data_IF_184387237730
#
_entry.id   IF_184387237730
#
_cell.length_a   1.000
_cell.length_b   1.000
_cell.length_c   1.000
_cell.angle_alpha   90.00
_cell.angle_beta   90.00
_cell.angle_gamma   90.00
#
_symmetry.space_group_name_H-M   'P 1'
#
loop_
_entity.id
_entity.type
_entity.pdbx_description
1 polymer ?
#
# COMPACT_ATOMS: atom_id res chain seq x y z
N UNK A 1 -21.24 22.30 11.66
CA UNK A 1 -22.74 21.01 11.18
C UNK A 1 -21.95 19.96 10.49
N UNK A 2 -22.37 18.63 10.04
CA UNK A 2 -21.78 17.54 9.36
C UNK A 2 -22.95 17.46 8.92
N UNK A 3 -22.98 16.75 7.22
CA UNK A 3 -23.46 16.36 6.57
C UNK A 3 -23.55 14.71 6.16
N UNK A 4 -24.75 13.79 5.97
CA UNK A 4 -24.62 12.77 5.80
C UNK A 4 -24.80 11.92 4.85
N UNK A 5 -23.82 10.63 4.02
CA UNK A 5 -24.43 9.90 3.24
C UNK A 5 -25.12 8.52 3.36
N UNK A 6 -25.87 8.40 2.32
CA UNK A 6 -26.21 7.05 2.77
C UNK A 6 -25.47 6.14 1.46
N UNK A 7 -25.35 4.80 1.83
CA UNK A 7 -25.24 3.64 1.04
C UNK A 7 -26.76 2.95 0.97
N UNK A 8 -27.69 2.57 -0.31
CA UNK A 8 -29.11 1.88 0.03
C UNK A 8 -28.92 0.98 -1.05
N UNK A 9 -29.92 -0.22 -0.89
CA UNK A 9 -30.37 -0.92 -1.56
C UNK A 9 -31.68 -0.85 -1.10
N UNK A 10 -32.69 0.25 -2.35
CA UNK A 10 -34.18 0.27 -1.78
C UNK A 10 -34.61 0.97 -0.96
N UNK A 11 -35.11 0.20 0.25
CA UNK A 11 -35.22 0.61 1.67
C UNK A 11 -34.32 0.37 2.61
N UNK A 12 -33.04 -0.55 2.45
CA UNK A 12 -32.48 -1.13 3.45
C UNK A 12 -31.45 -0.15 2.79
N UNK A 13 -30.61 0.72 4.44
CA UNK A 13 -29.39 1.26 4.33
C UNK A 13 -28.21 0.09 4.75
N UNK A 14 -27.85 -0.27 4.08
CA UNK A 14 -26.63 -0.93 3.87
C UNK A 14 -24.94 -0.47 4.47
N UNK A 15 -25.24 0.90 4.22
CA UNK A 15 -24.10 1.79 5.12
C UNK A 15 -24.47 3.45 5.16
N UNK A 16 -24.13 4.04 5.74
CA UNK A 16 -23.72 5.50 6.06
C UNK A 16 -22.58 6.08 7.11
N UNK A 17 -22.54 7.35 6.35
CA UNK A 17 -21.02 7.91 7.33
C UNK A 17 -21.38 9.89 7.51
N UNK A 18 -20.92 10.47 8.20
CA UNK A 18 -20.79 11.79 8.24
C UNK A 18 -19.82 12.27 7.87
N UNK A 19 -19.74 13.43 7.09
CA UNK A 19 -18.80 14.05 6.20
C UNK A 19 -17.48 13.56 5.20
N UNK A 20 -16.79 12.02 5.95
CA UNK A 20 -15.86 11.78 5.04
C UNK A 20 -16.87 10.23 4.75
N UNK A 21 -16.29 9.67 3.52
CA UNK A 21 -16.50 8.89 2.75
C UNK A 21 -14.88 7.79 2.97
N UNK A 22 -15.17 6.83 3.34
CA UNK A 22 -14.06 5.53 3.70
C UNK A 22 -13.46 5.13 1.80
N UNK A 23 -11.86 5.17 2.07
CA UNK A 23 -11.60 4.66 0.76
C UNK A 23 -11.78 3.31 0.20
N UNK A 24 -11.59 2.71 0.99
CA UNK A 24 -11.93 0.84 1.14
C UNK A 24 -13.00 0.84 0.52
N UNK A 25 -14.18 1.35 1.15
CA UNK A 25 -15.72 1.66 0.62
C UNK A 25 -15.85 2.08 -0.92
N UNK A 26 -14.90 3.44 -1.37
CA UNK A 26 -15.04 4.15 -2.81
C UNK A 26 -14.01 3.20 -3.59
N UNK A 27 -13.44 2.06 -3.41
CA UNK A 27 -13.02 0.93 -3.87
C UNK A 27 -13.61 0.13 -4.76
N UNK A 28 -14.86 -0.41 -4.24
CA UNK A 28 -15.92 -0.30 -5.00
C UNK A 28 -16.88 0.14 -6.26
N UNK A 29 -16.80 0.94 -6.38
CA UNK A 29 -17.20 1.75 -7.41
C UNK A 29 -16.04 2.43 -8.41
N UNK A 30 -16.54 2.50 -9.78
CA UNK A 30 -16.14 3.05 -11.15
C UNK A 30 -16.45 4.07 -11.24
N UNK A 31 -16.11 5.27 -11.74
CA UNK A 31 -16.81 6.62 -12.49
C UNK A 31 -17.46 6.19 -13.45
N UNK A 32 -17.54 4.79 -13.90
CA UNK A 32 -18.59 4.78 -15.19
C UNK A 32 -19.87 4.25 -14.29
N UNK A 33 -19.81 4.02 -12.76
CA UNK A 33 -21.09 3.76 -11.64
C UNK A 33 -21.73 5.18 -11.78
N UNK A 34 -21.13 6.10 -11.49
CA UNK A 34 -21.22 7.61 -11.65
C UNK A 34 -22.38 7.95 -12.24
N UNK A 35 -23.54 8.65 -11.25
CA UNK A 35 -24.50 9.27 -12.18
C UNK A 35 -24.55 10.78 -11.33
N UNK A 36 -24.73 11.69 -12.33
CA UNK A 36 -24.47 12.61 -12.30
C UNK A 36 -25.61 13.11 -13.55
N UNK A 37 -26.48 14.29 -12.34
CA UNK A 37 -27.38 15.52 -13.45
C UNK A 37 -26.52 16.71 -13.30
N UNK A 38 -26.07 16.77 -14.36
CA UNK A 38 -25.59 18.16 -14.17
C UNK A 38 -26.84 19.86 -14.56
N UNK A 39 -27.71 19.55 -15.25
CA UNK A 39 -28.73 20.55 -15.53
C UNK A 39 -29.62 20.66 -13.89
N UNK A 40 -29.18 19.43 -12.67
CA UNK A 40 -30.28 19.72 -11.61
C UNK A 40 -28.91 20.69 -10.88
N UNK A 41 -28.04 20.32 -10.89
CA UNK A 41 -26.73 20.95 -10.28
C UNK A 41 -26.38 22.34 -10.70
N UNK A 42 -26.35 22.58 -12.09
CA UNK A 42 -26.78 23.83 -12.08
C UNK A 42 -28.07 24.54 -11.88
N UNK A 43 -29.18 24.35 -12.05
CA UNK A 43 -30.12 24.82 -11.22
C UNK A 43 -29.80 25.16 -9.98
N UNK A 44 -29.73 24.18 -8.81
CA UNK A 44 -29.14 24.53 -7.34
C UNK A 44 -28.15 25.30 -7.33
N UNK A 45 -27.15 25.30 -8.12
CA UNK A 45 -26.02 26.62 -8.06
C UNK A 45 -26.51 27.71 -8.49
N UNK A 46 -27.43 28.13 -8.65
CA UNK A 46 -27.80 29.67 -9.80
C UNK A 46 -29.04 29.93 -8.50
N UNK A 47 -29.31 29.22 -7.72
CA UNK A 47 -30.05 29.50 -6.47
C UNK A 47 -30.22 30.66 -5.57
N UNK A 48 -30.56 31.43 -5.62
CA UNK A 48 -30.42 32.48 -3.98
C UNK A 48 -30.57 32.09 -3.01
N UNK A 49 -31.90 31.63 -2.70
CA UNK A 49 -32.03 30.49 -1.35
C UNK A 49 -31.76 29.10 -1.88
N UNK A 50 -31.51 28.16 -0.65
CA UNK A 50 -31.18 26.78 -0.84
C UNK A 50 -32.15 26.22 0.19
N UNK A 51 -33.27 26.63 -0.14
CA UNK A 51 -34.22 26.10 0.87
C UNK A 51 -34.60 24.33 0.84
N UNK A 52 -34.74 23.49 1.36
CA UNK A 52 -34.84 22.04 1.63
C UNK A 52 -35.79 21.66 0.83
N UNK A 53 -35.66 21.34 -0.48
CA UNK A 53 -36.22 20.41 -1.89
C UNK A 53 -35.77 19.30 -2.46
N UNK A 54 -36.68 18.76 -2.10
CA UNK A 54 -37.09 16.72 -2.44
C UNK A 54 -36.26 16.59 -4.19
N UNK A 55 -36.84 17.71 -4.99
CA UNK A 55 -35.92 17.57 -6.30
C UNK A 55 -34.92 17.39 -6.61
N UNK A 56 -33.58 17.80 -5.80
CA UNK A 56 -32.13 18.12 -5.59
C UNK A 56 -31.73 16.69 -4.61
N UNK A 57 -32.70 16.04 -3.97
CA UNK A 57 -31.68 15.05 -3.09
C UNK A 57 -31.41 13.94 -3.92
N UNK A 58 -30.83 13.70 -5.29
CA UNK A 58 -30.21 12.71 -6.02
C UNK A 58 -29.74 12.93 -7.16
N UNK A 59 -28.67 14.22 -7.02
CA UNK A 59 -28.32 15.07 -8.44
C UNK A 59 -26.86 14.02 -8.39
N UNK A 60 -26.33 13.13 -7.42
CA UNK A 60 -24.71 13.05 -7.74
C UNK A 60 -24.84 11.87 -6.46
N UNK A 61 -24.08 10.91 -7.46
CA UNK A 61 -23.73 9.58 -6.36
C UNK A 61 -23.02 8.49 -7.32
N UNK A 62 -23.32 7.15 -6.72
CA UNK A 62 -22.62 5.89 -7.68
C UNK A 62 -24.33 4.96 -7.91
N UNK A 63 -24.44 4.34 -8.49
CA UNK A 63 -25.10 3.22 -8.45
C UNK A 63 -25.02 1.57 -9.29
N UNK A 64 -24.82 0.91 -8.64
CA UNK A 64 -24.34 -0.17 -9.23
C UNK A 64 -25.40 -1.50 -8.75
N UNK A 65 -25.18 -2.71 -9.35
CA UNK A 65 -26.53 -3.55 -8.87
C UNK A 65 -25.37 -4.71 -7.76
N UNK A 66 -26.35 -5.37 -7.40
CA UNK A 66 -25.53 -5.80 -6.18
C UNK A 66 -24.96 -7.17 -6.85
N UNK A 67 -25.12 -7.58 -7.47
CA UNK A 67 -24.39 -8.87 -8.18
C UNK A 67 -22.66 -8.39 -8.43
N UNK A 68 -22.72 -6.54 -9.35
CA UNK A 68 -21.62 -6.61 -9.36
C UNK A 68 -21.14 -5.94 -8.48
N UNK A 69 -21.81 -5.76 -7.34
CA UNK A 69 -20.73 -5.06 -5.74
C UNK A 69 -20.24 -6.38 -5.60
N UNK A 70 -21.34 -7.55 -5.44
CA UNK A 70 -20.60 -8.66 -5.09
C UNK A 70 -19.08 -9.37 -5.24
N UNK A 71 -19.64 -9.34 -7.04
CA UNK A 71 -18.13 -9.61 -7.59
C UNK A 71 -17.17 -8.57 -7.30
N UNK A 72 -17.24 -7.51 -7.32
CA UNK A 72 -16.06 -6.51 -6.89
C UNK A 72 -15.67 -7.02 -5.26
N UNK A 73 -16.63 -7.24 -4.49
CA UNK A 73 -16.09 -7.90 -2.84
C UNK A 73 -14.79 -8.86 -3.09
N UNK A 74 -15.64 -10.07 -3.63
CA UNK A 74 -14.50 -11.49 -3.74
C UNK A 74 -13.58 -10.84 -4.42
N UNK A 75 -13.29 -10.30 -5.64
CA UNK A 75 -12.08 -9.74 -6.06
C UNK A 75 -11.09 -9.38 -5.22
N UNK A 76 -11.71 -8.37 -4.50
CA UNK A 76 -10.74 -7.95 -3.18
C UNK A 76 -10.80 -8.31 -1.94
N UNK A 77 -11.44 -9.67 -2.07
CA UNK A 77 -10.51 -10.22 -0.96
C UNK A 77 -11.99 -10.70 0.24
N UNK A 78 -13.20 -10.01 0.27
CA UNK A 78 -14.65 -9.93 0.56
C UNK A 78 -15.49 -10.95 0.05
N UNK A 79 -15.25 -12.09 0.20
CA UNK A 79 -16.21 -12.62 -0.82
C UNK A 79 -17.46 -13.15 0.19
N UNK A 80 -18.84 -13.17 0.21
CA UNK A 80 -19.49 -13.05 1.02
C UNK A 80 -20.07 -14.24 1.56
N UNK A 81 -19.22 -15.81 1.24
CA UNK A 81 -19.40 -16.81 2.27
C UNK A 81 -18.11 -17.00 2.92
N UNK A 82 -17.37 -16.53 2.51
CA UNK A 82 -16.06 -16.38 3.17
C UNK A 82 -15.88 -15.33 4.63
N UNK A 83 -16.40 -14.14 4.31
CA UNK A 83 -16.69 -12.91 5.37
C UNK A 83 -17.97 -13.57 6.08
N UNK A 84 -19.28 -14.74 5.65
CA UNK A 84 -20.33 -15.06 6.89
C UNK A 84 -19.18 -16.26 7.23
N UNK A 85 -18.96 -17.01 6.89
CA UNK A 85 -18.03 -18.12 8.01
C UNK A 85 -16.96 -17.38 8.79
N UNK A 86 -16.08 -15.88 8.44
CA UNK A 86 -15.25 -15.49 9.21
C UNK A 86 -15.98 -15.16 10.49
N UNK A 87 -17.08 -14.21 10.01
CA UNK A 87 -18.12 -13.59 11.56
C UNK A 87 -18.81 -15.11 12.55
N UNK A 88 -19.16 -15.79 11.80
CA UNK A 88 -19.33 -17.17 12.54
C UNK A 88 -18.34 -18.05 13.27
N UNK A 89 -17.05 -18.28 13.25
CA UNK A 89 -16.10 -18.20 13.98
C UNK A 89 -15.62 -17.02 14.57
N UNK A 90 -15.89 -15.76 14.63
CA UNK A 90 -15.80 -14.68 15.74
C UNK A 90 -16.70 -15.01 16.65
N UNK A 91 -18.22 -15.11 16.54
CA UNK A 91 -19.16 -15.21 17.01
C UNK A 91 -19.04 -16.42 18.07
N UNK A 92 -18.25 -17.62 17.47
CA UNK A 92 -18.31 -18.95 18.50
C UNK A 92 -17.26 -18.66 19.36
N UNK A 93 -16.30 -18.11 18.93
CA UNK A 93 -15.07 -17.29 19.91
C UNK A 93 -15.51 -16.61 21.02
N UNK A 94 -16.18 -15.53 20.88
CA UNK A 94 -16.61 -14.49 21.97
C UNK A 94 -17.60 -15.70 22.85
N UNK A 95 -18.39 -16.11 22.25
CA UNK A 95 -19.31 -17.31 22.95
C UNK A 95 -18.62 -18.27 23.85
N UNK A 96 -17.58 -18.78 23.36
CA UNK A 96 -17.30 -19.72 24.30
C UNK A 96 -15.84 -18.89 25.51
N UNK A 97 -15.40 -18.02 24.66
CA UNK A 97 -14.92 -17.24 26.68
C UNK A 97 -15.62 -16.91 27.22
N UNK A 98 -16.69 -16.01 26.77
CA UNK A 98 -17.98 -15.74 27.83
C UNK A 98 -18.34 -17.02 28.97
N UNK A 99 -18.35 -18.57 28.97
CA UNK A 99 -18.80 -19.40 29.35
C UNK A 99 -17.68 -19.80 30.72
N UNK A 100 -16.46 -18.85 30.70
CA UNK A 100 -15.17 -19.03 31.70
C UNK A 100 -15.97 -18.34 33.20
N UNK A 101 -16.21 -19.21 33.82
CA UNK A 101 -16.44 -18.14 35.45
C UNK A 101 -15.72 -17.09 35.69
N UNK A 102 -15.73 -16.09 35.63
CA UNK A 102 -14.96 -15.08 36.40
C UNK A 102 -15.55 -14.96 37.82
N UNK A 103 -14.24 -15.37 38.73
CA UNK A 103 -14.74 -15.27 40.20
C UNK A 103 -14.62 -13.47 40.74
N UNK A 104 -15.64 -13.70 41.41
CA UNK A 104 -15.63 -12.24 42.28
C UNK A 104 -15.72 -10.89 41.75
N UNK A 105 -16.64 -10.52 41.38
CA UNK A 105 -17.10 -8.55 41.94
C UNK A 105 -16.30 -7.69 41.31
N UNK A 106 -16.59 -6.93 40.78
CA UNK A 106 -16.62 -5.30 40.26
C UNK A 106 -16.64 -5.35 38.84
N UNK A 107 -17.69 -4.00 38.24
CA UNK A 107 -17.14 -3.79 37.03
C UNK A 107 -17.25 -3.99 35.99
N UNK A 108 -18.18 -4.76 34.94
CA UNK A 108 -18.73 -4.43 34.14
C UNK A 108 -19.84 -5.22 33.53
N UNK A 109 -21.03 -4.30 33.30
CA UNK A 109 -22.06 -4.82 33.01
C UNK A 109 -22.95 -5.20 31.93
N UNK A 110 -21.74 -5.25 30.95
CA UNK A 110 -21.33 -5.28 29.62
C UNK A 110 -21.27 -6.69 29.58
N UNK A 111 -20.33 -7.56 30.32
CA UNK A 111 -19.79 -9.01 30.37
C UNK A 111 -21.12 -9.90 30.93
N UNK A 112 -21.84 -9.64 31.37
CA UNK A 112 -22.74 -10.76 32.04
C UNK A 112 -23.90 -10.62 31.13
N UNK A 113 -23.88 -9.55 30.03
CA UNK A 113 -25.56 -9.51 29.48
C UNK A 113 -24.61 -10.36 27.98
N UNK A 114 -23.61 -10.62 27.67
CA UNK A 114 -23.30 -11.82 26.82
C UNK A 114 -23.58 -13.03 27.39
N UNK A 115 -23.24 -13.79 27.84
CA UNK A 115 -23.52 -14.46 28.94
C UNK A 115 -24.91 -14.86 28.87
N UNK A 116 -25.90 -13.80 29.61
CA UNK A 116 -27.32 -14.32 29.83
C UNK A 116 -28.55 -14.58 28.72
N UNK A 117 -27.92 -13.94 27.67
CA UNK A 117 -29.19 -14.58 26.33
C UNK A 117 -29.08 -15.30 25.72
N UNK A 118 -27.38 -15.83 25.16
CA UNK A 118 -27.09 -16.75 24.29
C UNK A 118 -27.62 -17.80 24.76
N UNK A 119 -27.50 -17.94 26.59
CA UNK A 119 -27.99 -19.19 27.09
C UNK A 119 -29.53 -19.69 26.75
N UNK A 120 -30.55 -18.31 26.90
CA UNK A 120 -31.48 -18.48 26.91
C UNK A 120 -31.96 -19.15 25.66
N UNK A 121 -31.91 -18.86 24.83
CA UNK A 121 -32.57 -18.87 22.95
C UNK A 121 -31.95 -20.32 22.87
N UNK A 122 -30.97 -20.87 22.61
CA UNK A 122 -30.38 -22.09 22.37
C UNK A 122 -30.55 -22.20 20.97
N UNK A 123 -30.12 -21.03 19.97
CA UNK A 123 -29.97 -20.86 18.81
C UNK A 123 -28.52 -21.50 18.01
N UNK A 124 -28.49 -22.21 17.26
CA UNK A 124 -27.50 -22.36 16.29
C UNK A 124 -26.74 -21.39 15.77
N UNK A 125 -25.36 -20.69 15.50
CA UNK A 125 -24.79 -19.81 15.17
C UNK A 125 -25.44 -19.32 13.89
N UNK A 126 -25.24 -20.52 12.98
CA UNK A 126 -25.75 -19.50 11.82
C UNK A 126 -26.99 -18.68 11.78
N UNK A 127 -27.60 -19.08 12.71
CA UNK A 127 -29.45 -18.60 12.96
C UNK A 127 -28.59 -17.37 13.55
N UNK A 128 -28.32 -17.21 14.77
CA UNK A 128 -28.00 -16.09 15.63
C UNK A 128 -27.39 -14.73 14.77
N UNK A 129 -26.51 -15.39 13.66
CA UNK A 129 -25.74 -14.73 12.65
C UNK A 129 -26.74 -14.21 11.75
N UNK A 130 -27.58 -14.78 11.46
CA UNK A 130 -28.97 -14.48 10.24
C UNK A 130 -29.87 -13.21 10.98
N UNK A 131 -30.02 -14.07 12.47
CA UNK A 131 -30.63 -12.84 12.95
C UNK A 131 -30.13 -10.95 13.28
N UNK A 132 -28.44 -11.05 13.68
CA UNK A 132 -27.85 -10.26 13.84
C UNK A 132 -27.60 -9.31 12.36
N UNK A 133 -27.75 -10.02 11.25
CA UNK A 133 -27.77 -8.65 9.94
C UNK A 133 -29.27 -8.64 9.77
N UNK A 134 -30.02 -9.65 9.95
CA UNK A 134 -31.60 -8.90 10.03
C UNK A 134 -31.68 -7.39 10.65
N UNK A 135 -31.43 -7.72 11.64
CA UNK A 135 -31.28 -6.29 12.73
C UNK A 135 -31.16 -5.27 12.11
N UNK A 136 -29.29 -5.66 12.06
CA UNK A 136 -28.45 -4.36 11.26
C UNK A 136 -29.19 -4.11 9.47
N UNK A 137 -30.09 -4.70 8.72
CA UNK A 137 -30.81 -4.51 7.63
C UNK A 137 -32.09 -3.54 8.44
N UNK A 138 -32.80 -3.46 9.65
CA UNK A 138 -33.96 -2.67 10.00
C UNK A 138 -33.43 -1.24 10.14
N UNK A 139 -34.97 -0.80 10.35
CA UNK A 139 -34.58 1.15 10.02
C UNK A 139 -34.09 1.31 11.28
N UNK A 140 -34.38 0.67 12.51
CA UNK A 140 -34.42 0.99 13.53
C UNK A 140 -32.80 0.81 13.98
N UNK A 141 -31.81 -0.48 13.55
CA UNK A 141 -30.47 -0.64 13.82
C UNK A 141 -29.16 0.25 13.40
N UNK A 142 -29.36 0.95 12.44
CA UNK A 142 -28.40 2.12 12.61
C UNK A 142 -28.82 3.36 13.30
N UNK A 143 -30.19 3.66 13.42
CA UNK A 143 -30.23 4.97 13.90
C UNK A 143 -30.41 5.16 15.67
N UNK A 144 -31.21 3.84 15.90
CA UNK A 144 -31.85 3.68 16.87
C UNK A 144 -31.00 2.70 18.10
N UNK A 145 -29.83 2.34 17.68
CA UNK A 145 -29.22 1.33 18.40
C UNK A 145 -29.23 1.81 20.06
N UNK A 146 -28.72 2.89 20.56
CA UNK A 146 -28.72 3.34 21.68
C UNK A 146 -30.09 3.34 22.63
N UNK A 147 -31.21 3.63 22.04
CA UNK A 147 -32.67 3.36 22.42
C UNK A 147 -33.27 2.44 22.73
N UNK A 148 -33.08 1.26 22.73
CA UNK A 148 -32.92 -0.07 23.13
C UNK A 148 -33.19 -0.26 24.43
N UNK A 149 -34.11 -1.41 25.30
CA UNK A 149 -34.06 -1.21 26.38
C UNK A 149 -32.49 -2.37 27.00
N UNK A 150 -31.81 -1.83 27.76
CA UNK A 150 -30.63 -2.91 28.45
C UNK A 150 -31.34 -4.50 28.57
N UNK A 151 -30.45 -4.94 28.00
CA UNK A 151 -30.77 -6.86 27.78
C UNK A 151 -32.27 -6.92 27.25
N UNK A 152 -32.51 -6.70 25.99
CA UNK A 152 -33.31 -6.65 24.89
C UNK A 152 -32.59 -7.49 23.74
N UNK A 153 -33.10 -8.62 23.25
CA UNK A 153 -32.63 -9.44 21.52
C UNK A 153 -32.39 -8.39 21.06
N UNK A 154 -33.08 -7.32 20.72
CA UNK A 154 -32.23 -5.94 19.84
C UNK A 154 -31.08 -4.95 20.57
N UNK A 155 -31.14 -5.47 21.95
CA UNK A 155 -29.76 -4.64 22.01
C UNK A 155 -28.34 -5.77 22.21
N UNK A 156 -28.74 -6.81 22.31
CA UNK A 156 -28.04 -8.14 21.52
C UNK A 156 -27.68 -8.18 20.39
N UNK A 157 -28.17 -7.75 19.77
CA UNK A 157 -28.10 -7.97 18.05
C UNK A 157 -27.19 -6.92 17.68
N UNK A 158 -27.68 -5.54 18.46
CA UNK A 158 -26.60 -4.90 18.15
C UNK A 158 -25.12 -4.35 18.65
N UNK A 159 -24.92 -4.75 19.69
CA UNK A 159 -23.93 -5.43 20.24
C UNK A 159 -22.72 -5.91 19.78
N UNK A 160 -23.50 -7.30 19.11
CA UNK A 160 -22.60 -8.31 18.61
C UNK A 160 -22.30 -7.40 16.65
N UNK A 161 -23.25 -7.21 16.20
CA UNK A 161 -23.24 -6.75 15.07
C UNK A 161 -22.11 -5.72 14.85
N UNK A 162 -21.86 -4.67 15.87
CA UNK A 162 -20.49 -3.57 16.15
C UNK A 162 -19.30 -4.51 16.65
N UNK A 163 -19.64 -5.35 17.91
CA UNK A 163 -18.28 -6.32 18.02
C UNK A 163 -17.76 -6.95 16.92
N UNK A 164 -18.55 -7.63 15.95
CA UNK A 164 -17.92 -8.08 14.60
C UNK A 164 -17.71 -7.24 13.90
N UNK A 165 -17.84 -5.88 13.32
CA UNK A 165 -17.71 -4.88 12.49
C UNK A 165 -16.47 -4.46 13.06
N UNK A 166 -16.31 -4.10 14.35
CA UNK A 166 -14.85 -3.66 14.65
C UNK A 166 -13.95 -4.18 15.21
N UNK A 167 -14.20 -6.03 14.91
CA UNK A 167 -13.37 -6.81 15.23
C UNK A 167 -12.59 -6.99 13.64
N UNK A 168 -13.13 -6.50 12.83
CA UNK A 168 -12.27 -6.50 11.29
C UNK A 168 -12.18 -5.46 10.75
N UNK A 169 -12.70 -3.89 11.53
CA UNK A 169 -11.77 -2.83 11.00
C UNK A 169 -11.99 -2.75 9.37
N UNK A 170 -13.02 -3.50 8.44
CA UNK A 170 -12.97 -3.01 7.10
C UNK A 170 -14.49 -2.35 6.88
N UNK A 171 -15.32 -1.76 5.94
CA UNK A 171 -16.35 -1.43 5.98
C UNK A 171 -16.74 -2.53 4.99
N UNK A 172 -15.89 -2.90 4.06
CA UNK A 172 -16.23 -3.66 3.19
C UNK A 172 -16.76 -5.39 3.78
N UNK A 173 -16.59 -5.58 4.98
CA UNK A 173 -16.72 -6.61 5.59
C UNK A 173 -18.15 -6.29 6.12
N UNK A 174 -18.72 -5.54 6.93
CA UNK A 174 -20.19 -5.00 6.89
C UNK A 174 -21.22 -5.64 5.65
N UNK A 175 -20.57 -4.90 4.45
CA UNK A 175 -21.55 -4.13 3.10
C UNK A 175 -21.38 -5.91 2.88
N UNK A 176 -20.75 -6.76 2.82
CA UNK A 176 -20.71 -7.94 2.25
C UNK A 176 -21.69 -8.67 3.11
N UNK A 177 -21.76 -8.65 4.21
CA UNK A 177 -22.67 -9.53 5.07
C UNK A 177 -23.81 -9.06 5.15
N UNK A 178 -24.18 -7.44 4.54
CA UNK A 178 -25.31 -6.70 4.42
C UNK A 178 -26.11 -6.90 2.99
N UNK A 179 -25.27 -7.53 2.00
CA UNK A 179 -26.09 -7.77 0.78
C UNK A 179 -26.53 -9.02 0.66
N UNK A 180 -26.14 -9.87 2.20
CA UNK A 180 -26.71 -11.15 1.74
C UNK A 180 -28.32 -10.95 1.99
N UNK A 181 -29.09 -12.11 0.88
CA UNK A 181 -30.60 -11.98 1.08
C UNK A 181 -31.02 -10.77 0.30
N UNK A 182 -30.80 -10.13 -0.37
CA UNK A 182 -31.02 -9.02 -1.23
C UNK A 182 -30.73 -9.45 -2.49
N UNK A 183 -31.89 -9.12 -3.63
CA UNK A 183 -32.07 -9.44 -5.04
C UNK A 183 -31.01 -9.20 -5.99
N UNK A 184 -30.08 -9.92 -6.67
CA UNK A 184 -29.34 -9.72 -7.34
C UNK A 184 -29.00 -8.74 -8.30
N UNK A 185 -30.20 -8.44 -8.41
CA UNK A 185 -30.74 -7.97 -9.61
C UNK A 185 -30.55 -5.87 -8.88
N UNK A 186 -31.03 -6.18 -7.71
CA UNK A 186 -31.28 -4.88 -7.13
C UNK A 186 -30.09 -4.16 -6.82
N UNK A 187 -30.58 -2.40 -7.49
CA UNK A 187 -29.15 -1.60 -7.48
C UNK A 187 -29.12 -0.54 -6.38
N UNK A 188 -27.82 -0.85 -5.82
CA UNK A 188 -27.39 -0.36 -4.63
C UNK A 188 -26.64 1.11 -5.20
N UNK A 189 -27.28 1.91 -3.90
CA UNK A 189 -27.09 3.13 -4.90
C UNK A 189 -26.16 4.06 -3.27
N UNK A 190 -25.33 4.77 -3.26
CA UNK A 190 -24.18 5.81 -3.05
C UNK A 190 -24.69 7.41 -3.10
N UNK A 191 -25.76 8.05 -1.96
CA UNK A 191 -26.26 8.97 -2.83
C UNK A 191 -25.07 10.21 -1.75
N UNK A 192 -24.52 11.05 -2.76
CA UNK A 192 -23.48 11.99 -2.06
C UNK A 192 -24.19 13.73 -2.12
N UNK A 193 -25.50 13.60 -2.79
CA UNK A 193 -25.62 14.77 -3.25
C UNK A 193 -25.70 15.80 -1.44
N UNK A 194 -26.32 15.17 -0.40
CA UNK A 194 -26.42 16.03 0.80
C UNK A 194 -24.66 16.89 1.08
N UNK A 195 -23.67 16.17 0.85
CA UNK A 195 -22.71 16.37 0.83
C UNK A 195 -22.44 18.13 0.16
N UNK A 196 -22.67 18.17 -1.38
CA UNK A 196 -22.47 18.85 -2.04
C UNK A 196 -23.10 20.06 -1.48
N UNK A 197 -24.52 19.70 -1.13
CA UNK A 197 -25.60 20.38 -1.14
C UNK A 197 -24.87 21.03 0.80
N UNK A 198 -24.26 20.78 1.98
CA UNK A 198 -23.71 20.94 2.70
C UNK A 198 -22.21 21.49 2.81
N UNK A 199 -21.64 21.72 1.37
CA UNK A 199 -20.48 22.59 1.58
C UNK A 199 -19.00 21.29 1.98
N UNK A 200 -19.39 20.02 1.73
CA UNK A 200 -18.56 18.87 2.30
C UNK A 200 -17.85 18.35 0.75
N UNK A 201 -18.49 18.69 -0.22
CA UNK A 201 -17.78 17.90 -1.54
C UNK A 201 -17.59 19.15 -2.81
N UNK A 202 -17.22 19.17 -3.67
CA UNK A 202 -17.23 19.92 -4.72
C UNK A 202 -17.90 19.20 -5.74
N UNK A 203 -18.94 19.43 -6.57
CA UNK A 203 -19.68 18.82 -7.81
C UNK A 203 -18.95 18.21 -8.54
N UNK A 204 -17.44 18.69 -8.80
CA UNK A 204 -17.14 17.91 -9.91
C UNK A 204 -15.79 16.65 -9.77
N UNK A 205 -16.15 16.57 -8.27
CA UNK A 205 -15.43 16.11 -7.22
C UNK A 205 -15.50 14.41 -7.66
N UNK A 206 -14.27 13.61 -8.36
CA UNK A 206 -14.13 11.80 -7.92
C UNK A 206 -13.79 11.57 -6.88
N UNK A 207 -14.81 11.18 -5.85
CA UNK A 207 -13.91 10.05 -4.65
C UNK A 207 -13.58 9.03 -5.06
N UNK A 208 -13.81 8.01 -5.85
CA UNK A 208 -13.74 6.52 -6.49
C UNK A 208 -11.84 6.75 -6.68
N UNK A 209 -11.53 7.98 -7.56
CA UNK A 209 -10.37 7.88 -8.42
C UNK A 209 -9.51 8.20 -7.14
N UNK A 210 -9.91 9.82 -6.19
CA UNK A 210 -9.60 10.24 -4.72
C UNK A 210 -9.27 9.22 -3.59
N UNK A 211 -9.63 8.23 -3.75
CA UNK A 211 -9.84 7.27 -2.45
C UNK A 211 -7.80 6.30 -3.13
N UNK A 212 -8.63 5.88 -4.83
CA UNK A 212 -7.92 5.36 -5.10
C UNK A 212 -6.24 5.62 -5.01
N UNK A 213 -5.96 6.91 -5.58
CA UNK A 213 -4.78 8.03 -5.16
C UNK A 213 -4.69 7.89 -3.69
N UNK A 214 -5.36 7.81 -2.48
CA UNK A 214 -4.90 7.92 -1.30
C UNK A 214 -4.18 5.85 -0.70
N UNK A 215 -5.34 5.19 -1.31
CA UNK A 215 -4.65 3.87 -1.28
C UNK A 215 -3.53 3.75 -1.76
N UNK A 216 -2.96 3.94 -2.73
CA UNK A 216 -1.71 3.86 -3.38
C UNK A 216 -0.46 4.65 -2.36
N UNK A 217 -1.25 5.81 -2.48
CA UNK A 217 0.18 6.74 -1.30
C UNK A 217 0.55 5.64 0.04
N UNK A 218 -0.65 5.22 0.19
CA UNK A 218 -0.49 4.31 2.12
C UNK A 218 0.32 3.28 1.43
N UNK A 219 -0.23 2.28 0.33
CA UNK A 219 0.61 1.67 0.04
C UNK A 219 2.42 1.48 -0.16
N UNK A 220 2.69 3.12 -0.93
CA UNK A 220 3.96 3.12 -1.44
C UNK A 220 4.81 3.65 0.44
N UNK A 221 3.91 4.41 1.18
CA UNK A 221 4.75 4.62 2.07
C UNK A 221 5.06 3.55 3.57
N UNK A 222 3.90 2.67 3.35
CA UNK A 222 4.14 1.29 4.72
C UNK A 222 4.24 0.14 4.00
N UNK A 223 4.44 0.01 2.53
CA UNK A 223 5.05 -1.38 2.44
C UNK A 223 6.40 -0.89 1.85
N UNK A 224 6.86 -2.97 1.69
CA UNK A 224 8.27 -2.65 1.30
C UNK A 224 8.73 -1.86 0.53
N UNK A 225 10.07 -1.35 0.36
CA UNK A 225 10.60 -0.91 -1.02
C UNK A 225 11.40 -2.49 -1.81
N UNK A 226 11.16 -2.28 -2.83
CA UNK A 226 10.98 -3.50 -4.02
C UNK A 226 12.85 -3.04 -4.69
N UNK A 227 13.62 -3.76 -4.44
CA UNK A 227 15.13 -3.47 -4.65
C UNK A 227 14.96 -4.67 -6.04
N UNK A 228 15.86 -4.10 -6.82
CA UNK A 228 15.31 -4.73 -8.55
C UNK A 228 17.37 -4.02 -9.04
N UNK A 229 17.82 -5.50 -9.06
CA UNK A 229 19.25 -5.84 -9.44
C UNK A 229 19.55 -6.50 -10.59
N UNK A 230 20.13 -6.51 -11.55
CA UNK A 230 20.38 -7.69 -12.63
C UNK A 230 20.43 -8.71 -12.67
N UNK A 231 20.99 -9.49 -11.50
CA UNK A 231 21.29 -10.87 -10.69
C UNK A 231 21.07 -11.01 -9.41
N UNK A 232 20.82 -12.21 -8.98
CA UNK A 232 20.11 -12.83 -7.91
C UNK A 232 21.55 -12.66 -6.82
N UNK A 233 22.58 -12.85 -7.40
CA UNK A 233 23.96 -12.73 -6.34
C UNK A 233 23.93 -11.35 -5.78
N UNK A 234 23.41 -10.41 -6.90
CA UNK A 234 24.00 -8.68 -6.48
C UNK A 234 22.39 -8.53 -5.58
N UNK A 235 21.62 -8.94 -5.38
CA UNK A 235 20.40 -8.80 -4.41
C UNK A 235 20.70 -9.11 -2.95
N UNK A 236 21.81 -10.14 -3.39
CA UNK A 236 22.01 -10.83 -1.87
C UNK A 236 22.95 -10.01 -1.09
N UNK A 237 23.99 -9.99 -2.13
CA UNK A 237 25.13 -8.69 -1.63
C UNK A 237 24.74 -7.67 -1.31
N UNK A 238 23.56 -6.89 -2.05
CA UNK A 238 22.99 -5.78 -1.64
C UNK A 238 22.40 -6.06 0.09
N UNK A 239 21.43 -6.88 0.09
CA UNK A 239 21.42 -7.28 1.26
C UNK A 239 22.02 -7.82 2.11
N UNK A 240 23.55 -8.31 2.12
CA UNK A 240 24.31 -8.60 3.29
C UNK A 240 25.47 -7.00 3.50
N UNK A 241 24.99 -6.20 2.61
CA UNK A 241 25.54 -4.70 2.74
C UNK A 241 24.22 -3.69 3.85
N UNK A 242 23.28 -4.44 3.80
CA UNK A 242 22.31 -3.65 4.87
C UNK A 242 22.54 -4.25 6.19
N UNK A 243 22.55 -5.43 6.04
CA UNK A 243 22.59 -6.37 7.74
C UNK A 243 23.74 -6.07 8.33
N UNK A 244 25.05 -5.64 7.58
CA UNK A 244 26.21 -5.42 8.11
C UNK A 244 25.89 -3.92 8.66
N UNK A 245 25.46 -2.80 7.78
CA UNK A 245 25.93 -1.23 8.52
C UNK A 245 24.55 -1.02 8.94
N UNK A 246 23.51 -1.58 8.40
CA UNK A 246 22.08 -1.31 8.89
C UNK A 246 20.80 -1.87 8.87
N UNK A 247 21.60 -3.19 9.97
CA UNK A 247 20.70 -4.40 10.23
C UNK A 247 19.11 -3.41 10.82
N UNK A 248 18.67 -2.50 11.42
CA UNK A 248 17.48 -1.88 11.86
C UNK A 248 16.43 -1.42 10.63
N UNK A 249 16.96 -1.39 9.65
CA UNK A 249 16.32 -1.03 8.13
C UNK A 249 15.71 -2.04 7.39
N UNK A 250 16.46 -3.43 6.90
CA UNK A 250 16.65 -4.31 5.82
C UNK A 250 15.15 -4.94 5.54
N UNK A 251 14.32 -4.89 6.94
CA UNK A 251 13.30 -5.48 6.40
C UNK A 251 12.18 -4.47 5.65
N UNK A 252 12.53 -3.36 5.76
CA UNK A 252 11.44 -2.74 4.70
C UNK A 252 12.06 -2.60 3.47
N UNK A 253 13.34 -3.58 2.95
CA UNK A 253 13.23 -3.88 1.98
C UNK A 253 12.71 -5.20 1.34
N UNK A 254 12.51 -5.14 -0.27
CA UNK A 254 12.62 -6.30 -0.44
C UNK A 254 13.45 -6.45 -1.94
N UNK A 255 14.26 -7.34 -1.43
CA UNK A 255 15.10 -7.77 -2.71
C UNK A 255 14.83 -9.16 -3.84
N UNK A 256 14.48 -8.70 -5.00
CA UNK A 256 14.01 -9.76 -5.78
C UNK A 256 15.07 -10.56 -6.05
N UNK A 257 14.44 -11.80 -5.46
CA UNK A 257 15.86 -12.89 -5.41
C UNK A 257 14.46 -13.94 -6.83
N UNK A 258 15.53 -13.75 -8.06
CA UNK A 258 14.53 -14.98 -9.12
C UNK A 258 15.16 -15.77 -9.15
N UNK A 259 16.22 -16.79 -8.37
CA UNK A 259 16.25 -18.12 -8.04
C UNK A 259 15.30 -19.19 -7.78
N UNK A 260 14.62 -18.58 -7.24
CA UNK A 260 12.72 -19.04 -7.04
C UNK A 260 12.10 -19.50 -8.23
N UNK A 261 12.02 -18.73 -9.67
CA UNK A 261 11.76 -18.44 -10.69
C UNK A 261 12.19 -18.91 -11.94
N UNK A 262 13.72 -19.59 -12.20
CA UNK A 262 14.38 -19.81 -13.49
C UNK A 262 14.24 -19.08 -14.73
N UNK A 263 14.17 -17.47 -13.91
CA UNK A 263 14.07 -16.96 -15.13
C UNK A 263 16.06 -15.85 -15.18
N UNK A 264 16.27 -15.53 -16.79
CA UNK A 264 17.65 -15.28 -17.02
C UNK A 264 17.58 -14.05 -16.85
N UNK A 265 18.94 -13.66 -16.63
CA UNK A 265 19.73 -13.07 -16.17
C UNK A 265 20.19 -11.48 -17.07
N UNK A 266 20.67 -10.62 -16.82
CA UNK A 266 21.35 -9.46 -17.31
C UNK A 266 20.55 -8.07 -17.28
N UNK A 267 21.14 -6.59 -17.78
CA UNK A 267 20.89 -5.83 -17.73
C UNK A 267 19.43 -5.48 -18.41
N UNK A 268 19.04 -5.90 -19.50
CA UNK A 268 17.83 -6.04 -20.31
C UNK A 268 16.77 -6.51 -19.43
N UNK A 269 16.95 -7.16 -18.60
CA UNK A 269 16.21 -7.54 -17.40
C UNK A 269 15.95 -6.82 -16.61
N UNK A 270 16.79 -6.16 -15.99
CA UNK A 270 16.27 -5.08 -15.02
C UNK A 270 15.40 -3.64 -15.88
N UNK A 271 15.73 -3.43 -16.85
CA UNK A 271 15.05 -2.12 -17.66
C UNK A 271 14.05 -3.52 -18.03
N UNK A 272 13.71 -4.56 -18.39
CA UNK A 272 12.63 -4.89 -19.20
C UNK A 272 11.50 -4.74 -17.50
N UNK A 273 11.96 -5.47 -16.59
CA UNK A 273 11.34 -5.62 -15.09
C UNK A 273 10.48 -4.52 -14.52
N UNK A 274 11.78 -3.55 -14.62
CA UNK A 274 11.26 -1.85 -14.30
C UNK A 274 10.00 -1.77 -14.87
N UNK A 275 10.25 -1.50 -15.99
CA UNK A 275 9.04 -1.43 -17.03
C UNK A 275 8.07 -2.22 -16.83
N UNK A 276 7.96 -3.61 -16.64
CA UNK A 276 7.01 -4.31 -16.52
C UNK A 276 6.03 -4.02 -15.34
N UNK A 277 6.90 -3.66 -13.90
CA UNK A 277 6.18 -3.60 -12.70
C UNK A 277 5.80 -2.30 -12.70
N UNK A 278 6.37 -1.25 -13.18
CA UNK A 278 5.63 0.38 -13.74
C UNK A 278 4.01 -0.15 -14.31
N UNK A 279 4.15 -0.63 -15.58
CA UNK A 279 2.99 -0.93 -16.63
C UNK A 279 1.71 -1.60 -15.71
N UNK A 280 2.32 -2.60 -14.53
CA UNK A 280 1.35 -3.33 -13.81
C UNK A 280 1.10 -2.73 -12.81
N UNK A 281 1.06 -1.35 -12.75
CA UNK A 281 0.99 -0.49 -11.31
C UNK A 281 1.33 -0.88 -10.31
N UNK A 282 2.26 -1.57 -10.17
CA UNK A 282 3.15 -1.46 -9.20
C UNK A 282 2.90 -0.44 -7.84
N UNK A 283 2.37 -0.46 -6.61
CA UNK A 283 1.66 0.83 -5.77
C UNK A 283 3.47 0.93 -5.04
N UNK A 284 3.90 -0.26 -4.72
CA UNK A 284 5.41 0.03 -3.77
C UNK A 284 6.09 0.88 -4.56
N UNK A 285 6.91 1.39 -3.63
CA UNK A 285 8.17 2.39 -3.91
C UNK A 285 9.14 1.19 -4.46
N UNK A 286 10.26 1.65 -6.28
CA UNK A 286 10.70 0.74 -6.38
C UNK A 286 11.78 1.54 -6.57
N UNK A 287 13.30 0.74 -6.68
CA UNK A 287 14.50 0.89 -6.65
C UNK A 287 15.30 0.15 -7.53
N UNK A 288 15.51 0.62 -8.55
CA UNK A 288 16.11 -0.28 -9.59
C UNK A 288 18.06 0.02 -9.62
N UNK A 289 18.41 -0.85 -9.14
CA UNK A 289 20.22 -0.59 -9.04
C UNK A 289 21.15 -1.37 -9.94
N UNK A 290 21.72 -0.60 -10.74
CA UNK A 290 22.38 -1.11 -11.73
C UNK A 290 23.82 -0.92 -11.37
N UNK A 291 24.43 -2.10 -12.05
CA UNK A 291 26.17 -1.91 -12.24
C UNK A 291 26.70 -0.62 -12.54
N UNK A 292 27.93 -0.33 -11.77
CA UNK A 292 28.49 1.19 -12.31
C UNK A 292 29.83 0.46 -13.53
N UNK A 293 28.95 0.06 -14.66
CA UNK A 293 29.44 0.31 -15.66
C UNK A 293 29.08 0.55 -17.02
N UNK A 294 29.57 -0.15 -18.36
CA UNK A 294 28.69 0.52 -19.46
C UNK A 294 27.61 -0.11 -19.87
N UNK A 295 27.45 -1.32 -19.20
CA UNK A 295 25.80 -1.72 -19.13
C UNK A 295 25.00 -0.78 -18.57
N UNK A 296 25.31 -0.98 -17.17
CA UNK A 296 24.27 0.15 -16.25
C UNK A 296 24.04 1.04 -17.17
N UNK A 297 24.90 2.02 -17.06
CA UNK A 297 24.65 2.89 -17.79
C UNK A 297 23.93 3.44 -19.29
N UNK A 298 23.94 2.42 -19.98
CA UNK A 298 23.10 2.67 -21.30
C UNK A 298 21.50 1.91 -20.16
N UNK A 299 21.14 0.62 -19.44
CA UNK A 299 20.12 0.57 -18.68
C UNK A 299 19.67 2.04 -18.24
N UNK A 300 20.99 2.52 -17.65
CA UNK A 300 19.85 4.04 -17.08
C UNK A 300 19.23 4.91 -17.85
N UNK A 301 19.62 5.05 -19.14
CA UNK A 301 19.54 5.78 -20.03
C UNK A 301 18.64 5.64 -20.63
N UNK A 302 17.91 4.12 -20.69
CA UNK A 302 17.14 3.77 -20.84
C UNK A 302 15.86 4.05 -20.44
N UNK A 303 16.05 3.54 -18.65
CA UNK A 303 14.61 3.64 -17.87
C UNK A 303 14.38 5.23 -17.79
N UNK A 304 15.98 6.12 -17.98
CA UNK A 304 15.49 7.76 -17.74
C UNK A 304 14.52 8.29 -18.56
N UNK A 305 14.78 7.46 -20.27
CA UNK A 305 13.83 7.81 -21.70
C UNK A 305 12.31 7.36 -20.85
N UNK A 306 12.16 6.20 -19.99
CA UNK A 306 10.40 5.91 -19.90
C UNK A 306 9.71 6.79 -18.96
N UNK A 307 8.63 6.38 -19.18
CA UNK A 307 7.47 7.59 -18.38
C UNK A 307 7.31 6.64 -17.08
N UNK A 308 8.39 6.57 -16.13
CA UNK A 308 8.20 5.81 -14.85
C UNK A 308 7.58 6.77 -13.75
N UNK A 309 7.04 5.91 -12.91
CA UNK A 309 5.56 6.61 -11.97
C UNK A 309 6.95 7.13 -10.88
N UNK A 310 6.32 8.38 -9.82
CA UNK A 310 6.86 9.05 -9.14
C UNK A 310 7.59 7.74 -8.06
N UNK A 311 6.60 7.25 -7.71
CA UNK A 311 7.45 5.49 -6.81
C UNK A 311 8.63 4.99 -7.44
N UNK A 312 9.25 5.15 -8.44
CA UNK A 312 10.23 4.12 -9.04
C UNK A 312 11.35 5.37 -8.96
N UNK A 313 12.45 4.60 -9.25
CA UNK A 313 14.11 5.42 -9.16
C UNK A 313 14.97 4.38 -9.37
N UNK A 314 16.21 4.92 -10.06
CA UNK A 314 16.85 4.12 -10.23
C UNK A 314 17.88 5.33 -10.22
N UNK A 315 19.23 3.65 -9.60
CA UNK A 315 20.41 4.28 -9.70
C UNK A 315 21.58 3.41 -10.25
N UNK A 316 22.90 3.75 -10.43
CA UNK A 316 24.18 2.64 -10.39
C UNK A 316 24.36 3.08 -9.06
N UNK A 317 25.18 1.98 -8.99
CA UNK A 317 26.07 1.84 -8.06
C UNK A 317 27.46 3.04 -7.74
N UNK A 318 27.74 3.15 -6.51
CA UNK A 318 28.56 4.68 -6.14
C UNK A 318 29.70 3.82 -6.91
N UNK A 319 30.57 5.38 -7.32
CA UNK A 319 32.44 5.28 -7.26
C UNK A 319 33.15 4.90 -6.48
N UNK A 320 34.06 3.80 -6.55
CA UNK A 320 35.12 3.73 -5.32
C UNK A 320 36.23 4.21 -6.14
N UNK A 321 37.36 4.61 -4.49
CA UNK A 321 38.27 5.12 -5.29
C UNK A 321 39.25 4.38 -5.28
N UNK A 322 39.14 2.88 -5.11
CA UNK A 322 40.45 2.09 -5.29
C UNK A 322 40.13 1.66 -6.98
N UNK A 323 38.59 1.93 -7.45
CA UNK A 323 38.96 1.82 -8.53
C UNK A 323 39.53 2.70 -9.74
N UNK A 324 39.86 3.56 -9.06
CA UNK A 324 41.05 4.61 -10.21
C UNK A 324 41.87 4.62 -10.65
N UNK A 325 42.50 3.40 -9.97
CA UNK A 325 43.61 2.82 -10.56
C UNK A 325 43.42 1.62 -10.60
N UNK A 326 42.59 0.82 -11.21
CA UNK A 326 42.66 -0.67 -11.06
C UNK A 326 43.11 -1.57 -12.09
N UNK A 327 43.73 -2.74 -11.54
CA UNK A 327 44.46 -3.75 -12.59
C UNK A 327 43.59 -4.45 -14.10
N UNK A 328 43.85 -3.23 -15.12
CA UNK A 328 43.39 -4.07 -16.25
C UNK A 328 44.09 -4.76 -17.34
N UNK A 329 43.17 -5.64 -18.04
CA UNK A 329 43.85 -6.26 -19.11
C UNK A 329 43.17 -6.11 -20.46
N UNK A 330 43.70 -5.80 -21.19
CA UNK A 330 43.60 -4.89 -22.83
C UNK A 330 44.42 -5.65 -23.61
N UNK A 331 44.23 -5.15 -25.00
CA UNK A 331 44.88 -5.85 -26.15
C UNK A 331 46.57 -5.38 -26.22
N UNK A 332 46.92 -4.50 -25.39
CA UNK A 332 48.13 -3.76 -25.18
C UNK A 332 48.82 -4.45 -23.84
N UNK A 333 48.36 -5.38 -23.42
CA UNK A 333 48.88 -5.73 -22.13
C UNK A 333 47.98 -5.23 -20.79
N UNK A 334 48.83 -5.60 -19.81
CA UNK A 334 48.34 -5.25 -18.38
C UNK A 334 48.61 -3.95 -17.88
N UNK A 335 47.07 -2.99 -17.55
CA UNK A 335 47.34 -1.47 -16.98
C UNK A 335 46.75 -1.12 -16.41
N UNK A 336 47.02 -0.32 -15.36
CA UNK A 336 46.36 0.73 -13.92
C UNK A 336 45.71 1.98 -15.09
N UNK A 337 44.22 1.43 -14.87
CA UNK A 337 42.96 2.52 -15.71
C UNK A 337 41.86 2.94 -14.20
N UNK A 338 41.09 4.08 -14.83
CA UNK A 338 39.93 3.98 -13.85
C UNK A 338 38.83 3.30 -14.90
N UNK A 339 38.49 2.17 -13.92
CA UNK A 339 36.89 1.25 -14.08
C UNK A 339 35.72 2.00 -14.09
N UNK A 340 35.69 2.82 -13.03
CA UNK A 340 34.73 3.45 -12.97
C UNK A 340 33.68 3.66 -13.89
N UNK A 341 32.36 3.19 -13.69
CA UNK A 341 31.40 3.42 -14.79
C UNK A 341 32.18 3.16 -16.08
N UNK A 342 32.99 1.71 -16.48
CA UNK A 342 33.05 1.21 -17.09
C UNK A 342 32.92 -0.03 -16.98
N UNK A 343 33.12 -0.79 -15.62
CA UNK A 343 33.51 -2.46 -14.97
C UNK A 343 33.03 -2.38 -13.71
N UNK A 344 32.42 -1.93 -13.39
CA UNK A 344 32.61 -1.81 -11.65
C UNK A 344 31.41 -2.73 -11.63
N UNK A 345 31.34 -3.43 -10.67
CA UNK A 345 29.88 -4.48 -10.10
C UNK A 345 29.76 -4.66 -9.16
N UNK A 346 28.72 -5.02 -8.17
CA UNK A 346 28.20 -5.04 -6.85
C UNK A 346 29.94 -5.92 -6.20
N UNK A 347 30.50 -5.91 -7.04
CA UNK A 347 31.46 -7.01 -6.13
C UNK A 347 32.59 -5.78 -5.12
N UNK A 348 32.67 -4.63 -6.09
CA UNK A 348 33.55 -3.44 -6.06
C UNK A 348 33.12 -3.12 -4.52
N UNK A 349 31.97 -3.01 -4.12
CA UNK A 349 31.01 -2.47 -3.40
C UNK A 349 31.69 -2.97 -1.65
N UNK A 350 32.38 -3.83 -1.46
CA UNK A 350 33.39 -4.89 -0.46
C UNK A 350 34.75 -4.63 -0.27
N UNK A 351 34.89 -3.61 -0.74
CA UNK A 351 36.39 -3.20 -0.62
C UNK A 351 37.28 -4.22 -1.21
N UNK A 352 39.01 -3.20 -1.39
CA UNK A 352 39.97 -3.50 -2.67
C UNK A 352 40.55 -4.97 -1.63
N UNK A 353 40.52 -5.11 -0.68
CA UNK A 353 41.13 -6.10 0.40
C UNK A 353 40.51 -7.33 0.33
N UNK A 354 39.26 -7.08 0.73
CA UNK A 354 38.37 -8.58 0.63
C UNK A 354 38.57 -9.07 -1.51
N UNK A 355 38.57 -8.58 -2.14
CA UNK A 355 38.75 -8.73 -3.22
C UNK A 355 40.09 -9.37 -3.79
N UNK A 356 40.64 -9.47 -2.87
CA UNK A 356 42.25 -9.98 -3.39
C UNK A 356 42.51 -11.70 -3.41
N UNK A 357 42.68 -12.12 -4.40
CA UNK A 357 42.69 -13.20 -4.42
C UNK A 357 44.00 -14.04 -3.29
N UNK A 358 43.84 -15.37 -3.24
CA UNK A 358 45.03 -15.97 -2.50
C UNK A 358 46.52 -15.47 -2.97
N UNK A 359 46.97 -14.95 -3.88
CA UNK A 359 48.59 -13.95 -4.85
C UNK A 359 48.27 -12.93 -4.26
N UNK A 360 47.57 -12.50 -3.02
CA UNK A 360 48.01 -11.36 -2.62
C UNK A 360 47.85 -10.12 -3.88
N UNK A 361 46.77 -10.11 -4.78
CA UNK A 361 46.63 -9.38 -6.47
C UNK A 361 45.17 -9.08 -6.12
N UNK A 362 45.10 -8.10 -6.95
CA UNK A 362 43.30 -7.71 -7.57
C UNK A 362 43.54 -8.71 -8.53
N UNK A 363 41.79 -9.10 -8.48
CA UNK A 363 41.91 -9.66 -9.92
C UNK A 363 41.46 -9.03 -11.06
N UNK A 364 42.20 -8.91 -12.27
CA UNK A 364 42.10 -7.70 -13.21
C UNK A 364 40.58 -7.27 -13.66
N UNK A 365 40.43 -6.30 -14.40
CA UNK A 365 39.30 -6.19 -15.29
C UNK A 365 40.09 -6.57 -16.39
N UNK A 366 38.76 -7.19 -17.40
CA UNK A 366 39.23 -7.28 -18.59
C UNK A 366 38.44 -6.58 -19.70
N UNK A 367 39.12 -5.91 -20.74
CA UNK A 367 38.33 -5.33 -21.64
C UNK A 367 37.93 -6.15 -22.76
N UNK A 368 36.42 -6.28 -22.61
CA UNK A 368 35.86 -7.09 -23.88
C UNK A 368 34.95 -6.06 -24.98
N UNK A 369 34.71 -5.46 -25.55
CA UNK A 369 33.90 -4.43 -26.09
C UNK A 369 33.81 -2.83 -26.37
N UNK A 370 34.18 -2.37 -27.52
CA UNK A 370 33.14 -0.58 -27.22
C UNK A 370 31.96 -1.22 -27.31
N UNK A 371 30.82 -0.24 -26.71
CA UNK A 371 29.61 -0.25 -26.70
C UNK A 371 29.38 1.07 -27.40
N UNK A 372 29.22 1.28 -28.02
CA UNK A 372 28.25 2.65 -29.23
C UNK A 372 27.41 3.57 -28.34
N UNK A 373 26.66 3.14 -27.68
CA UNK A 373 25.59 3.56 -27.15
C UNK A 373 25.89 4.54 -25.70
N UNK A 374 26.94 4.09 -25.52
CA UNK A 374 27.63 5.23 -24.09
C UNK A 374 29.16 5.05 -24.48
N UNK A 375 29.57 5.27 -25.31
CA UNK A 375 30.59 5.68 -26.35
C UNK A 375 31.95 4.97 -25.67
N UNK A 376 31.92 4.21 -24.82
CA UNK A 376 33.25 3.54 -23.91
C UNK A 376 33.39 1.91 -24.31
N UNK A 377 34.62 1.30 -23.89
CA UNK A 377 34.95 0.08 -23.67
C UNK A 377 34.04 -0.63 -22.56
N UNK A 378 33.47 -1.73 -22.63
CA UNK A 378 33.00 -2.40 -21.25
C UNK A 378 33.87 -3.34 -21.13
N UNK A 379 34.56 -3.48 -19.46
CA UNK A 379 34.96 -4.64 -18.90
C UNK A 379 34.45 -5.43 -18.32
N UNK A 380 34.73 -6.67 -17.80
CA UNK A 380 34.44 -7.19 -16.82
C UNK A 380 35.11 -7.64 -15.88
N UNK A 381 35.17 -7.88 -14.23
CA UNK A 381 35.74 -8.32 -13.54
C UNK A 381 36.19 -10.05 -13.68
N UNK A 382 37.46 -10.50 -14.24
CA UNK A 382 37.98 -11.63 -13.93
C UNK A 382 37.75 -12.71 -13.00
N UNK A 383 37.19 -13.65 -12.71
CA UNK A 383 37.08 -14.70 -11.87
C UNK A 383 36.14 -14.24 -10.56
N UNK A 384 35.23 -13.79 -11.43
CA UNK A 384 33.66 -12.83 -10.40
C UNK A 384 32.88 -13.81 -9.43
N UNK A 385 33.01 -15.25 -9.76
CA UNK A 385 32.60 -16.39 -9.00
C UNK A 385 33.55 -16.49 -7.62
N UNK A 386 34.87 -16.30 -8.17
CA UNK A 386 35.99 -16.69 -6.78
C UNK A 386 35.14 -15.16 -5.79
N UNK A 387 36.11 -14.12 -5.79
CA UNK A 387 35.40 -12.81 -6.00
C UNK A 387 34.14 -12.84 -4.61
N UNK A 388 32.86 -13.17 -5.37
CA UNK A 388 31.88 -13.32 -4.80
C UNK A 388 31.94 -14.31 -3.49
N UNK A 389 32.70 -15.34 -3.67
CA UNK A 389 32.64 -16.44 -2.68
C UNK A 389 33.77 -15.78 -1.72
N UNK A 390 34.66 -15.47 -1.70
CA UNK A 390 35.56 -14.46 -0.85
C UNK A 390 34.89 -13.44 -0.15
N UNK A 391 33.99 -12.65 -0.66
CA UNK A 391 33.05 -11.35 0.25
C UNK A 391 32.25 -12.45 0.70
N UNK A 392 31.42 -13.37 0.18
CA UNK A 392 30.61 -13.92 1.22
C UNK A 392 31.61 -14.77 2.38
N UNK A 393 32.63 -15.19 2.40
CA UNK A 393 33.57 -15.80 3.49
C UNK A 393 34.21 -14.47 4.12
N UNK A 394 34.51 -13.50 3.65
CA UNK A 394 35.19 -12.30 4.38
C UNK A 394 33.74 -12.08 5.55
N UNK A 395 32.99 -11.72 5.02
CA UNK A 395 31.93 -11.05 5.31
C UNK A 395 30.72 -11.84 6.64
N UNK A 396 31.36 -13.41 6.98
CA UNK A 396 31.06 -13.72 8.21
C UNK A 396 32.40 -13.89 8.83
N UNK A 397 33.63 -12.82 8.81
CA UNK A 397 34.78 -12.50 10.14
C UNK A 397 34.42 -11.51 10.88
N UNK A 398 34.31 -11.71 12.29
CA UNK A 398 33.41 -11.11 13.40
C UNK A 398 34.84 -9.90 13.27
N UNK A 399 36.15 -9.58 12.30
CA UNK A 399 36.93 -9.02 12.21
C UNK A 399 37.09 -8.06 11.37
N UNK A 400 35.78 -7.89 11.02
CA UNK A 400 35.70 -6.54 9.46
C UNK A 400 36.41 -5.89 8.74
N UNK A 401 37.40 -5.17 8.05
CA UNK A 401 38.31 -4.26 7.91
C UNK A 401 37.04 -2.72 7.79
N UNK A 402 37.89 -2.10 8.18
CA UNK A 402 37.11 -0.03 7.63
C UNK A 402 36.70 -0.18 5.95
N UNK A 403 37.52 -0.66 5.81
CA UNK A 403 37.13 -0.19 4.52
C UNK A 403 35.85 -1.38 3.72
N UNK A 404 35.86 -2.29 3.97
CA UNK A 404 34.45 -2.98 3.49
C UNK A 404 33.34 -2.40 4.55
N UNK A 405 33.50 -1.79 5.33
CA UNK A 405 32.55 -1.33 6.29
C UNK A 405 31.84 -0.05 5.44
N UNK A 406 33.38 0.75 5.58
CA UNK A 406 33.08 1.96 4.40
C UNK A 406 32.39 2.42 3.20
N UNK A 407 32.80 0.78 2.17
CA UNK A 407 32.10 0.61 1.09
C UNK A 407 31.18 0.56 1.31
N UNK A 408 30.49 -0.81 2.31
CA UNK A 408 29.31 -1.15 2.08
C UNK A 408 28.06 0.00 3.10
N UNK A 409 28.83 1.12 3.73
CA UNK A 409 28.17 2.25 4.44
C UNK A 409 27.76 3.41 2.78
N UNK A 410 28.74 3.45 2.01
CA UNK A 410 29.15 4.07 0.78
C UNK A 410 27.34 3.93 -0.11
N UNK A 411 27.57 2.23 0.03
CA UNK A 411 26.28 1.72 -0.75
C UNK A 411 25.27 2.21 -0.62
N UNK A 412 25.02 2.11 0.77
CA UNK A 412 23.47 1.97 1.71
C UNK A 412 23.14 3.19 1.47
N UNK A 413 23.90 3.94 1.83
CA UNK A 413 23.93 5.61 1.78
C UNK A 413 23.50 6.03 0.30
N UNK A 414 23.96 5.70 -0.61
CA UNK A 414 23.75 6.03 -2.02
C UNK A 414 22.14 5.36 -2.83
N UNK A 415 22.07 4.01 -2.12
CA UNK A 415 19.97 3.43 -1.96
C UNK A 415 19.76 4.50 -1.41
N UNK A 416 19.98 4.59 -0.09
CA UNK A 416 19.09 5.59 0.93
C UNK A 416 18.52 6.62 -0.27
N UNK A 417 19.84 7.74 -0.26
CA UNK A 417 19.12 8.70 -0.85
C UNK A 417 18.79 8.89 -2.54
N UNK A 418 18.70 7.60 -3.02
CA UNK A 418 18.10 7.47 -3.81
C UNK A 418 16.76 7.40 -4.30
N UNK A 419 16.48 6.99 -2.80
CA UNK A 419 14.86 6.47 -2.69
C UNK A 419 13.92 7.28 -2.80
N UNK A 420 12.66 6.82 -3.58
CA UNK A 420 11.23 7.92 -4.11
C UNK A 420 10.79 8.39 -2.85
N UNK A 421 10.79 10.06 -2.59
CA UNK A 421 10.10 10.61 -2.06
C UNK A 421 8.45 10.58 -2.05
N UNK A 422 7.77 9.87 -1.04
CA UNK A 422 6.69 9.81 -1.13
C UNK A 422 6.02 11.49 -0.39
N UNK A 423 6.10 12.03 0.03
CA UNK A 423 5.62 13.56 0.55
C UNK A 423 4.79 14.11 -1.08
N UNK A 424 3.96 13.90 -1.24
CA UNK A 424 3.01 14.54 -2.22
C UNK A 424 2.39 15.68 -1.38
N UNK A 425 1.87 16.56 -2.38
CA UNK A 425 1.38 17.89 -1.58
C UNK A 425 0.31 17.69 -1.15
N UNK A 426 0.14 18.24 0.34
CA UNK A 426 -0.63 17.95 1.25
C UNK A 426 -2.36 18.25 0.89
N UNK A 427 -2.60 18.87 -0.57
CA UNK A 427 -3.83 19.21 -0.82
C UNK A 427 -4.48 17.50 -1.33
N UNK A 428 -3.80 16.83 -1.62
CA UNK A 428 -3.82 15.32 -2.31
C UNK A 428 -4.05 14.52 -0.70
N UNK A 429 -3.49 14.42 0.31
CA UNK A 429 -3.77 13.76 1.48
C UNK A 429 -4.64 13.94 2.71
N UNK A 430 -5.65 15.00 2.53
CA UNK A 430 -6.33 15.28 3.05
C UNK A 430 -8.02 14.42 2.48
N UNK A 431 -8.68 13.93 2.98
CA UNK A 431 -10.02 13.79 2.23
C UNK A 431 -10.25 15.08 1.88
N UNK A 432 -11.17 15.04 0.70
CA UNK A 432 -11.31 16.60 -0.21
C UNK A 432 -13.03 16.72 0.44
N UNK A 433 -13.27 15.76 1.15
CA UNK A 433 -14.36 15.96 2.41
C UNK A 433 -14.14 16.87 3.68
N UNK A 434 -12.88 17.28 3.77
CA UNK A 434 -12.90 18.66 4.72
C UNK A 434 -12.63 19.93 3.82
N UNK A 435 -13.28 20.70 3.69
CA UNK A 435 -13.86 21.65 3.39
C UNK A 435 -12.24 22.76 4.27
N UNK A 436 -11.74 23.41 2.96
CA UNK A 436 -11.05 24.49 3.37
C UNK A 436 -11.67 25.98 4.03
N UNK A 437 -12.42 25.66 4.82
CA UNK A 437 -12.78 26.34 6.02
C UNK A 437 -11.90 26.48 7.93
N UNK A 438 -11.05 25.15 7.44
CA UNK A 438 -10.10 25.11 8.46
C UNK A 438 -8.80 26.08 7.86
N UNK A 439 -8.61 26.90 6.71
CA UNK A 439 -7.89 27.57 6.25
C UNK A 439 -8.40 29.41 6.62
N UNK A 440 -9.67 29.60 6.96
CA UNK A 440 -10.17 30.73 6.90
C UNK A 440 -9.67 31.19 8.62
N UNK A 441 -10.19 30.04 9.61
CA UNK A 441 -10.70 30.61 10.94
C UNK A 441 -9.26 30.44 11.90
N UNK A 442 -8.31 30.07 11.12
CA UNK A 442 -7.18 30.44 12.04
C UNK A 442 -6.31 31.74 12.06
N UNK A 443 -6.99 32.94 11.79
CA UNK A 443 -6.53 34.19 11.59
C UNK A 443 -7.51 35.09 11.55
N UNK A 444 -8.57 34.49 12.63
CA UNK A 444 -9.41 36.04 13.47
C UNK A 444 -10.33 34.97 14.24
N UNK A 445 -9.31 34.77 15.64
CA UNK A 445 -10.08 34.90 16.65
C UNK A 445 -8.98 34.62 17.86
N UNK A 446 -8.19 36.25 18.28
CA UNK A 446 -7.56 36.68 18.88
C UNK A 446 -7.61 38.05 19.16
N UNK A 447 -8.68 38.56 19.92
CA UNK A 447 -9.19 39.67 19.65
C UNK A 447 -10.26 40.04 20.46
N UNK A 448 -10.93 40.30 21.47
CA UNK A 448 -11.82 40.92 21.89
C UNK A 448 -12.69 39.71 23.30
N UNK A 449 -11.86 39.84 24.14
CA UNK A 449 -12.34 39.93 25.55
C UNK A 449 -13.76 39.52 26.06
N UNK A 450 -14.29 39.02 27.25
CA UNK A 450 -15.28 38.98 28.07
C UNK A 450 -16.44 38.01 28.30
#
# INVERSE_FOLDING_TARGET
MGEYWFLTAGRVTLSLGKNYLPDELMTLFRESDRYHHQDLLDEYASRESHEYSTKFENMTGYAVSVTTLRSRLSLTGFDPDLVRSEALKFLEYETAESDVPEGDEDEDNQGLLRSKWLVHESLPMPKLLDKVISWAKSTDGWLNHQMHPYGSAESFYGSAWESIIECYDDPRFALSLMLRGIRRDAVVKLNLTKLIMGGWMEPDELPSQTAERRLRRQTSSSGRIIVITEGSSDSQLIRKAFELVRPDIVDYFAFLDFSATDAPGGTDRVVSLTRGLAAAGVMNRVISVLDNDCAGRDAERQLLKSSLPETFRVMRLPEVEFARSYPTLGPSGSRDEDVNGRACSIEFMFGSEIMRMATGYLPPVRWKSFMPAVGDYQGELVEKRAVQQAIVDGLKDKTLRPEVIDCATALVDKIMRALPVTLGPASTSMSPLIPARVRANSHTESDDLW
#
